data_IF_650700809131
#
_entry.id   IF_650700809131
#
_cell.length_a   1.000
_cell.length_b   1.000
_cell.length_c   1.000
_cell.angle_alpha   90.00
_cell.angle_beta   90.00
_cell.angle_gamma   90.00
#
_symmetry.space_group_name_H-M   'P 1'
#
loop_
_entity.id
_entity.type
_entity.pdbx_description
1 polymer ?
#
# COMPACT_ATOMS: atom_id res chain seq x y z
N UNK A 1 16.13 3.77 -7.69
CA UNK A 1 15.48 3.44 -6.47
C UNK A 1 14.71 4.30 -6.27
N UNK A 2 13.11 4.22 -5.54
CA UNK A 2 12.24 4.53 -5.57
C UNK A 2 11.67 3.94 -3.92
N UNK A 3 11.87 4.98 -3.13
CA UNK A 3 11.33 5.21 -1.62
C UNK A 3 10.25 4.97 -1.13
N UNK A 4 9.98 3.34 -0.93
CA UNK A 4 8.23 3.44 -0.34
C UNK A 4 9.14 4.13 1.39
N UNK A 5 7.70 4.94 1.60
CA UNK A 5 7.60 4.82 2.79
C UNK A 5 6.04 4.11 3.18
N UNK A 6 6.61 2.85 3.78
CA UNK A 6 5.51 1.94 4.91
C UNK A 6 4.59 3.69 5.21
N UNK A 7 3.26 3.39 4.50
CA UNK A 7 2.25 4.60 5.26
C UNK A 7 2.24 3.98 7.59
N UNK A 8 3.41 4.33 7.93
CA UNK A 8 3.85 4.12 9.32
C UNK A 8 3.34 5.70 9.77
N UNK A 9 3.12 6.55 9.20
CA UNK A 9 2.43 8.00 9.70
C UNK A 9 0.73 7.82 9.61
N UNK A 10 0.11 7.44 10.70
CA UNK A 10 -1.35 8.03 11.01
C UNK A 10 -1.91 8.95 10.74
N UNK A 11 -1.50 9.98 10.13
CA UNK A 11 -0.95 11.12 10.05
C UNK A 11 -1.37 11.50 8.13
N UNK A 12 -2.41 12.23 8.19
CA UNK A 12 -2.78 12.96 6.62
C UNK A 12 -1.13 13.67 6.37
N UNK A 13 -0.88 14.30 5.26
CA UNK A 13 0.16 15.10 4.93
C UNK A 13 0.20 16.77 5.88
N UNK A 14 -0.78 16.81 6.17
CA UNK A 14 -1.36 18.02 7.06
C UNK A 14 -0.81 18.07 8.51
N UNK A 15 -0.56 16.53 9.22
CA UNK A 15 -0.55 16.33 10.05
C UNK A 15 -1.79 15.90 11.10
N UNK A 16 -2.83 15.73 10.51
CA UNK A 16 -4.74 15.56 11.07
C UNK A 16 -4.47 13.63 11.03
N UNK A 17 -4.58 13.30 12.46
CA UNK A 17 -4.14 12.39 12.84
C UNK A 17 -5.75 11.28 12.52
N UNK A 18 -5.64 10.17 11.34
CA UNK A 18 -6.42 8.81 11.23
C UNK A 18 -6.59 8.22 12.11
N UNK A 19 -7.65 8.02 12.57
CA UNK A 19 -8.13 7.43 13.91
C UNK A 19 -7.62 5.81 13.49
N UNK A 20 -7.85 4.87 14.62
CA UNK A 20 -7.94 3.29 14.32
C UNK A 20 -8.47 2.72 14.88
N UNK A 21 -9.47 2.03 13.76
CA UNK A 21 -10.49 1.06 13.67
C UNK A 21 -10.34 -0.06 15.07
N UNK A 22 -10.85 -0.02 16.09
CA UNK A 22 -11.30 -1.38 16.93
C UNK A 22 -11.75 -2.18 16.82
N UNK A 23 -13.32 -1.84 16.07
CA UNK A 23 -14.25 -2.93 16.22
C UNK A 23 -14.73 -2.49 14.45
N UNK A 24 -15.16 -4.08 14.38
CA UNK A 24 -15.84 -3.49 12.71
C UNK A 24 -17.32 -3.30 12.49
N UNK A 25 -18.10 -3.21 13.44
CA UNK A 25 -19.21 -2.08 14.06
C UNK A 25 -18.74 -0.72 13.44
N UNK A 26 -17.79 -0.13 14.23
CA UNK A 26 -17.23 1.21 13.78
C UNK A 26 -16.68 1.45 12.24
N UNK A 27 -15.87 0.16 11.89
CA UNK A 27 -15.36 0.44 10.67
C UNK A 27 -16.50 -0.20 9.25
N UNK A 28 -17.42 -0.55 9.72
CA UNK A 28 -18.62 -0.70 8.70
C UNK A 28 -19.40 0.85 8.23
N UNK A 29 -19.30 1.21 9.69
CA UNK A 29 -20.24 2.49 9.87
C UNK A 29 -19.56 4.28 9.46
N UNK A 30 -18.73 4.34 9.80
CA UNK A 30 -17.49 5.47 10.14
C UNK A 30 -17.72 6.04 8.88
N UNK A 31 -17.64 7.17 8.77
CA UNK A 31 -17.70 8.02 7.30
C UNK A 31 -16.54 8.93 7.32
N UNK A 32 -15.38 8.74 7.97
CA UNK A 32 -14.43 9.35 7.89
C UNK A 32 -13.09 8.56 7.51
N UNK A 33 -11.98 9.26 7.16
CA UNK A 33 -10.97 8.65 7.37
C UNK A 33 -10.70 7.29 8.81
N UNK A 34 -10.23 6.50 8.33
CA UNK A 34 -9.90 5.46 9.65
C UNK A 34 -9.06 4.51 8.93
N UNK A 35 -7.82 4.28 10.29
CA UNK A 35 -7.26 2.67 9.51
C UNK A 35 -7.19 1.64 10.49
N UNK A 36 -6.64 0.38 9.80
CA UNK A 36 -6.85 -0.59 10.66
C UNK A 36 -5.77 -1.62 10.74
N UNK A 37 -5.51 -2.50 12.00
CA UNK A 37 -4.39 -3.77 11.38
C UNK A 37 -4.77 -4.78 10.55
N UNK A 38 -3.98 -5.53 10.39
CA UNK A 38 -4.66 -7.03 9.35
C UNK A 38 -5.11 -7.48 10.73
N UNK A 39 -6.51 -8.06 10.88
CA UNK A 39 -7.32 -9.16 11.76
C UNK A 39 -7.33 -8.55 13.10
N UNK A 40 -7.51 -6.77 12.77
CA UNK A 40 -7.07 -6.51 13.86
C UNK A 40 -6.42 -5.75 15.26
N UNK A 41 -5.46 -6.78 14.78
CA UNK A 41 -4.16 -7.22 15.81
C UNK A 41 -2.91 -5.96 15.23
N UNK A 42 -2.30 -5.45 16.47
CA UNK A 42 -0.81 -4.67 16.27
C UNK A 42 0.31 -5.72 16.09
N UNK A 43 0.11 -7.47 16.08
CA UNK A 43 1.20 -7.64 16.06
C UNK A 43 1.86 -7.43 14.30
N UNK A 44 0.71 -7.49 13.34
CA UNK A 44 0.92 -7.42 11.95
C UNK A 44 0.95 -6.10 11.64
N UNK A 45 0.96 -5.02 12.12
CA UNK A 45 1.96 -3.55 12.25
C UNK A 45 3.13 -3.63 11.23
N UNK A 46 4.00 -4.58 11.46
CA UNK A 46 5.80 -4.46 11.00
C UNK A 46 5.64 -5.15 9.28
N UNK A 47 5.08 -6.29 9.32
CA UNK A 47 4.40 -7.17 8.12
C UNK A 47 3.58 -6.90 7.27
N UNK A 48 2.71 -6.48 7.92
CA UNK A 48 1.68 -6.06 6.63
C UNK A 48 0.99 -4.15 6.51
N UNK A 49 1.76 -3.40 7.46
CA UNK A 49 1.22 -2.02 7.59
C UNK A 49 -0.54 -1.81 7.94
N UNK A 50 -0.89 -0.51 8.08
CA UNK A 50 -2.16 -0.06 8.04
C UNK A 50 -2.76 -0.02 6.94
N UNK A 51 -4.38 -0.71 6.86
CA UNK A 51 -4.91 -0.71 6.03
C UNK A 51 -6.27 0.62 6.51
N UNK A 52 -6.25 1.16 4.88
CA UNK A 52 -6.69 2.55 5.31
C UNK A 52 -8.11 2.23 4.57
N UNK A 53 -9.95 2.72 5.05
CA UNK A 53 -11.21 3.23 4.41
C UNK A 53 -10.70 4.01 3.06
N UNK A 54 -11.64 3.83 2.13
CA UNK A 54 -11.78 4.88 1.09
C UNK A 54 -12.17 5.92 1.55
N UNK A 55 -12.58 7.14 2.92
CA UNK A 55 -12.73 7.89 3.39
C UNK A 55 -11.27 8.43 3.67
N UNK A 56 -10.25 7.30 3.94
CA UNK A 56 -8.98 8.61 4.10
C UNK A 56 -7.91 8.24 2.66
N UNK A 57 -8.97 7.80 2.01
CA UNK A 57 -8.48 7.74 0.49
C UNK A 57 -8.56 9.79 -0.14
N UNK A 58 -10.06 9.05 -0.40
CA UNK A 58 -10.45 10.23 -1.07
C UNK A 58 -11.07 11.68 -0.07
N UNK A 59 -9.69 11.92 1.08
CA UNK A 59 -9.57 13.19 1.94
C UNK A 59 -8.75 14.17 0.74
N UNK A 60 -9.54 15.71 0.89
CA UNK A 60 -9.23 16.82 0.63
C UNK A 60 -7.21 17.00 0.94
N UNK A 61 -6.65 16.55 1.54
CA UNK A 61 -5.41 16.73 1.89
C UNK A 61 -4.44 15.69 1.46
N UNK A 62 -5.19 14.46 1.13
CA UNK A 62 -4.67 13.31 0.40
C UNK A 62 -3.88 12.96 1.05
N UNK A 63 -3.65 10.98 0.95
CA UNK A 63 -3.71 10.07 2.27
C UNK A 63 -1.78 10.43 1.59
N UNK A 64 -1.52 10.41 0.42
CA UNK A 64 0.23 9.86 0.51
C UNK A 64 1.41 11.02 0.57
N UNK A 65 2.28 11.00 1.15
CA UNK A 65 2.95 12.14 1.50
C UNK A 65 3.86 12.26 0.48
N UNK A 66 4.36 13.53 0.18
CA UNK A 66 5.09 14.68 -1.07
C UNK A 66 6.20 13.17 -1.95
N UNK A 67 5.86 13.18 -3.02
CA UNK A 67 6.30 12.88 -4.04
C UNK A 67 5.67 11.18 -4.36
N UNK A 68 4.59 10.97 -3.97
CA UNK A 68 3.40 9.71 -3.66
C UNK A 68 2.35 10.17 -4.19
N UNK A 69 1.39 9.96 -5.15
CA UNK A 69 -0.22 9.99 -4.85
C UNK A 69 -0.84 8.71 -5.22
N UNK A 70 -2.21 8.94 -5.01
CA UNK A 70 -3.29 7.70 -5.42
C UNK A 70 -3.29 7.58 -6.95
N UNK A 71 -3.41 6.34 -7.81
CA UNK A 71 -2.91 6.53 -9.40
C UNK A 71 -4.71 7.62 -9.50
N UNK A 72 -4.84 8.03 -10.66
CA UNK A 72 -5.81 8.26 -11.39
C UNK A 72 -6.12 7.23 -12.02
N UNK A 73 -7.46 7.05 -12.50
CA UNK A 73 -8.13 6.14 -13.40
C UNK A 73 -7.48 6.43 -14.89
N UNK A 74 -6.87 7.47 -15.56
CA UNK A 74 -5.90 7.67 -16.63
C UNK A 74 -4.51 6.98 -16.21
N UNK A 75 -4.09 6.83 -15.12
CA UNK A 75 -2.40 6.16 -14.73
C UNK A 75 -2.89 4.40 -14.64
N UNK A 76 -3.86 4.02 -14.00
CA UNK A 76 -3.87 2.99 -14.18
C UNK A 76 -4.81 2.28 -15.22
N UNK A 77 -5.15 2.93 -16.15
CA UNK A 77 -5.19 2.78 -17.79
C UNK A 77 -4.45 2.44 -18.65
N UNK A 78 -3.27 3.31 -18.11
CA UNK A 78 -1.84 3.39 -18.44
C UNK A 78 -1.21 1.72 -18.22
N UNK A 79 -1.23 1.68 -16.81
CA UNK A 79 -0.29 0.68 -16.20
C UNK A 79 -1.36 -0.82 -17.08
N UNK A 80 -2.63 -0.68 -16.62
CA UNK A 80 -3.15 -1.82 -17.86
C UNK A 80 -2.71 -1.87 -19.45
N UNK A 81 -2.75 -1.17 -19.82
CA UNK A 81 -2.37 -1.14 -21.31
C UNK A 81 -0.56 -1.59 -21.28
N UNK A 82 0.05 -1.18 -20.62
CA UNK A 82 1.72 -1.17 -20.57
C UNK A 82 1.68 -2.79 -19.96
N UNK A 83 1.11 -3.31 -19.14
CA UNK A 83 1.34 -4.83 -19.23
C UNK A 83 0.54 -5.82 -20.66
N UNK A 84 -0.05 -5.26 -21.48
CA UNK A 84 -0.67 -6.00 -22.33
C UNK A 84 -2.64 -6.19 -22.46
N UNK A 85 -2.91 -5.09 -21.69
CA UNK A 85 -4.38 -4.78 -21.73
C UNK A 85 -5.13 -5.72 -20.54
N UNK A 86 -6.71 -5.51 -20.39
CA UNK A 86 -7.39 -6.03 -19.46
C UNK A 86 -7.38 -7.70 -19.63
N UNK A 87 -7.13 -8.27 -20.92
CA UNK A 87 -7.55 -9.76 -21.18
C UNK A 87 -6.14 -10.31 -21.06
N UNK A 88 -5.81 -11.81 -20.72
CA UNK A 88 -5.06 -12.23 -20.17
C UNK A 88 -4.32 -12.24 -19.06
N UNK A 89 -3.39 -13.33 -18.51
CA UNK A 89 -2.95 -13.28 -17.11
C UNK A 89 -1.98 -12.65 -17.00
N UNK A 90 -1.53 -11.33 -16.62
CA UNK A 90 -0.58 -10.50 -16.47
C UNK A 90 0.38 -10.68 -15.38
N UNK A 91 0.22 -11.31 -14.53
CA UNK A 91 0.75 -11.54 -12.99
C UNK A 91 2.11 -11.36 -13.11
N UNK A 92 2.53 -12.44 -14.19
CA UNK A 92 4.16 -12.61 -14.65
C UNK A 92 4.66 -10.78 -14.34
N UNK A 93 4.18 -10.03 -15.30
CA UNK A 93 4.70 -8.82 -14.96
C UNK A 93 4.96 -7.81 -14.33
N UNK A 94 3.49 -8.20 -13.14
CA UNK A 94 3.24 -7.44 -11.88
C UNK A 94 4.49 -8.27 -10.79
N UNK A 95 4.90 -9.27 -10.76
CA UNK A 95 5.49 -9.55 -10.19
C UNK A 95 6.94 -9.24 -9.69
N UNK A 96 7.44 -9.32 -8.69
CA UNK A 96 8.91 -8.81 -8.41
C UNK A 96 9.58 -10.19 -8.64
N UNK A 97 10.82 -10.03 -9.05
CA UNK A 97 11.76 -10.68 -8.99
C UNK A 97 12.18 -11.66 -7.69
N UNK A 98 11.77 -10.59 -6.43
CA UNK A 98 12.76 -10.41 -5.06
C UNK A 98 11.41 -11.43 -4.47
N UNK A 99 11.34 -12.92 -4.39
CA UNK A 99 11.01 -13.24 -3.56
C UNK A 99 11.58 -14.95 -2.90
N UNK A 100 11.06 -15.09 -1.37
CA UNK A 100 12.08 -16.32 -0.97
C UNK A 100 11.74 -17.64 -1.76
N UNK A 101 13.11 -18.63 -2.16
CA UNK A 101 13.19 -19.62 -3.14
C UNK A 101 13.22 -19.12 -4.19
N UNK A 102 13.42 -18.07 -5.11
CA UNK A 102 13.32 -17.68 -5.99
C UNK A 102 13.80 -18.51 -7.35
N UNK A 103 13.57 -19.20 -8.54
CA UNK A 103 13.90 -19.80 -9.15
C UNK A 103 15.26 -19.32 -10.35
N UNK A 104 14.79 -17.79 -10.12
CA UNK A 104 15.93 -17.11 -10.91
C UNK A 104 17.07 -17.09 -10.06
N UNK A 105 17.46 -17.07 -9.14
CA UNK A 105 18.34 -16.96 -7.89
C UNK A 105 19.56 -15.77 -8.13
N UNK A 106 20.37 -15.42 -7.73
CA UNK A 106 20.74 -14.10 -7.09
C UNK A 106 20.21 -13.08 -6.41
N UNK A 107 20.15 -11.75 -6.88
CA UNK A 107 19.49 -10.70 -6.27
C UNK A 107 17.91 -10.42 -6.26
N UNK A 108 17.23 -12.24 -7.32
CA UNK A 108 15.63 -12.16 -7.19
C UNK A 108 15.79 -13.51 -6.02
N UNK A 109 16.49 -14.04 -5.23
CA UNK A 109 16.53 -15.04 -3.83
C UNK A 109 16.26 -14.21 -2.54
N UNK A 110 15.86 -13.68 -2.21
CA UNK A 110 15.63 -12.60 -0.89
C UNK A 110 14.80 -12.96 0.17
N UNK A 111 15.62 -13.37 1.12
CA UNK A 111 13.77 -13.48 2.53
C UNK A 111 13.66 -11.84 3.11
N UNK A 112 14.48 -11.10 2.23
CA UNK A 112 13.79 -10.25 2.64
C UNK A 112 13.11 -9.30 1.62
N UNK A 113 11.59 -9.66 1.78
CA UNK A 113 10.63 -9.08 1.48
C UNK A 113 10.95 -7.45 0.90
N UNK A 114 10.60 -7.19 -0.54
CA UNK A 114 10.52 -5.98 -1.10
C UNK A 114 9.60 -5.15 -0.50
N UNK A 115 10.34 -4.52 0.88
CA UNK A 115 9.90 -3.55 1.49
C UNK A 115 10.63 -2.56 1.09
N UNK A 116 9.81 -1.26 1.32
CA UNK A 116 9.20 0.18 0.90
C UNK A 116 10.67 0.57 2.26
N UNK A 117 11.96 0.41 2.14
CA UNK A 117 12.80 0.55 3.40
C UNK A 117 14.36 1.15 2.45
N UNK A 118 14.01 2.50 2.38
CA UNK A 118 15.03 3.36 2.36
C UNK A 118 14.59 4.87 2.43
N UNK A 119 14.74 5.84 3.29
CA UNK A 119 15.86 7.23 3.12
C UNK A 119 16.76 7.48 4.74
N UNK A 120 17.70 7.24 4.46
CA UNK A 120 18.43 8.58 6.01
C UNK A 120 18.62 9.86 5.41
#
# INVERSE_FOLDING_TARGET
>A
MLDGRKFKNHNLPNGTPIPNATSNNWWGNTQSGAYVWYDNDIIWKDSYGALYNWFAIDNTNGLCPSGWHVPTDDEWTALTNFIGGASSPHGNKLKSCKQVNSPLGGYCNTTEHPRWDENT
#
